data_IF_544015950410
#
_entry.id   IF_544015950410
#
_cell.length_a   1.000
_cell.length_b   1.000
_cell.length_c   1.000
_cell.angle_alpha   90.00
_cell.angle_beta   90.00
_cell.angle_gamma   90.00
#
_symmetry.space_group_name_H-M   'P 1'
#
loop_
_entity.id
_entity.type
_entity.pdbx_description
1 polymer ?
#
# COMPACT_ATOMS: atom_id res chain seq x y z
N UNK A 1 -10.27 8.47 1.24
CA UNK A 1 -9.22 9.04 0.75
C UNK A 1 -7.55 8.54 0.63
N UNK A 2 -6.76 8.40 -0.53
CA UNK A 2 -5.14 7.68 -0.18
C UNK A 2 -4.62 9.22 -0.11
N UNK A 3 -3.39 8.85 0.36
CA UNK A 3 -2.38 10.07 0.41
C UNK A 3 -1.37 9.18 0.40
N UNK A 4 -0.08 9.84 -0.45
CA UNK A 4 0.91 9.27 -0.15
C UNK A 4 1.46 10.13 1.13
N UNK A 5 2.92 8.78 1.74
CA UNK A 5 3.39 8.64 2.94
C UNK A 5 3.96 10.20 3.47
N UNK A 6 4.52 10.57 1.58
CA UNK A 6 5.33 11.60 1.50
C UNK A 6 7.09 11.56 2.41
N UNK A 7 7.28 10.35 2.68
CA UNK A 7 8.68 9.62 3.53
C UNK A 7 9.68 10.10 2.06
N UNK A 8 10.68 10.82 2.84
CA UNK A 8 11.68 10.68 1.34
C UNK A 8 13.27 10.18 2.19
N UNK A 9 13.53 9.11 1.94
CA UNK A 9 14.77 8.25 2.29
C UNK A 9 16.12 9.18 2.26
N UNK A 10 16.79 9.58 3.44
CA UNK A 10 18.31 10.04 3.76
C UNK A 10 17.72 11.56 4.27
N UNK A 11 16.42 12.01 3.93
CA UNK A 11 16.08 13.44 3.85
C UNK A 11 15.62 13.06 5.45
N UNK A 12 14.59 12.14 5.63
CA UNK A 12 13.94 12.39 7.51
C UNK A 12 14.71 11.55 8.82
N UNK A 13 14.58 11.56 9.58
CA UNK A 13 15.32 10.46 10.77
C UNK A 13 13.54 9.52 10.21
N UNK A 14 13.27 8.30 10.46
CA UNK A 14 12.16 7.33 10.85
C UNK A 14 11.28 7.89 11.71
N UNK A 15 11.93 8.01 13.09
CA UNK A 15 11.27 8.50 14.38
C UNK A 15 10.30 10.05 14.01
N UNK A 16 11.38 10.58 13.70
CA UNK A 16 11.11 12.28 13.82
C UNK A 16 10.11 12.15 12.55
N UNK A 17 9.60 11.56 11.67
CA UNK A 17 8.94 11.59 10.64
C UNK A 17 7.69 11.05 11.07
N UNK A 18 7.98 10.15 12.17
CA UNK A 18 6.51 8.91 12.21
C UNK A 18 5.79 10.00 13.14
N UNK A 19 6.36 10.42 14.20
CA UNK A 19 5.96 11.32 15.47
C UNK A 19 5.28 12.67 14.45
N UNK A 20 6.25 13.43 13.28
CA UNK A 20 5.03 14.68 12.87
C UNK A 20 3.89 14.22 12.11
N UNK A 21 4.12 13.71 11.39
CA UNK A 21 3.08 13.06 10.75
C UNK A 21 2.04 12.12 11.40
N UNK A 22 2.19 11.65 12.14
CA UNK A 22 0.67 11.52 12.83
C UNK A 22 0.13 12.49 13.90
N UNK A 23 1.14 13.54 14.31
CA UNK A 23 0.77 14.64 14.79
C UNK A 23 -0.26 15.34 13.54
N UNK A 24 0.19 15.48 12.41
CA UNK A 24 -0.43 16.14 11.49
C UNK A 24 -2.12 15.54 11.00
N UNK A 25 -1.54 14.00 11.00
CA UNK A 25 -3.18 13.25 10.72
C UNK A 25 -3.98 12.94 11.55
N UNK A 26 -3.57 13.15 13.08
CA UNK A 26 -4.50 13.35 13.41
C UNK A 26 -4.94 14.66 13.80
N UNK A 27 -4.50 15.98 14.27
CA UNK A 27 -5.25 17.26 13.63
C UNK A 27 -5.77 17.27 12.35
N UNK A 28 -5.67 16.79 10.94
CA UNK A 28 -6.21 16.65 10.00
C UNK A 28 -7.55 16.01 10.39
N UNK A 29 -7.80 14.56 11.09
CA UNK A 29 -8.83 14.09 11.43
C UNK A 29 -10.22 14.40 11.98
N UNK A 30 -9.30 14.95 12.89
CA UNK A 30 -10.25 16.08 14.08
C UNK A 30 -11.68 16.62 13.49
N UNK A 31 -10.80 17.38 12.45
CA UNK A 31 -11.34 17.95 11.54
C UNK A 31 -12.96 17.28 10.71
N UNK A 32 -12.99 15.66 11.06
CA UNK A 32 -13.51 15.22 9.76
C UNK A 32 -14.49 14.31 10.27
N UNK A 33 -15.69 13.71 9.79
CA UNK A 33 -16.87 13.08 9.82
C UNK A 33 -16.12 11.50 10.41
N UNK A 34 -16.85 10.69 11.54
CA UNK A 34 -16.85 9.33 11.98
C UNK A 34 -16.21 8.41 10.33
N UNK A 35 -17.47 8.78 9.62
CA UNK A 35 -17.03 7.99 8.13
C UNK A 35 -16.02 8.22 7.18
N UNK A 36 -15.32 9.18 7.14
CA UNK A 36 -14.17 9.62 6.87
C UNK A 36 -13.29 8.41 6.58
N UNK A 37 -12.60 7.96 5.91
CA UNK A 37 -11.26 7.18 5.45
C UNK A 37 -10.25 7.89 5.05
N UNK A 38 -9.09 7.56 6.07
CA UNK A 38 -7.92 7.79 5.45
C UNK A 38 -6.93 6.97 5.55
N UNK A 39 -6.40 6.86 4.27
CA UNK A 39 -5.20 5.80 3.72
C UNK A 39 -4.18 6.17 3.23
N UNK A 40 -3.28 5.59 3.89
CA UNK A 40 -1.79 6.46 4.10
C UNK A 40 -0.47 5.15 3.13
N UNK A 41 -0.38 5.69 1.61
CA UNK A 41 0.03 4.81 0.87
C UNK A 41 2.07 4.95 1.08
N UNK A 42 2.96 3.99 0.50
CA UNK A 42 3.89 3.92 0.24
C UNK A 42 3.95 4.40 -0.97
N UNK A 43 5.21 5.12 -1.35
CA UNK A 43 5.66 5.71 -2.42
C UNK A 43 7.40 5.10 -2.40
N UNK A 44 8.25 5.93 -1.95
CA UNK A 44 9.49 5.54 -1.49
C UNK A 44 10.05 5.00 -0.60
N UNK A 45 9.29 4.59 0.20
CA UNK A 45 9.58 3.87 1.37
C UNK A 45 10.74 2.25 1.42
N UNK A 46 11.80 2.66 1.98
CA UNK A 46 12.50 1.59 1.59
C UNK A 46 12.05 -0.15 2.21
N UNK A 47 11.19 0.18 3.41
CA UNK A 47 10.67 -0.77 4.36
C UNK A 47 9.53 -0.44 4.84
N UNK A 48 8.28 -1.53 4.90
CA UNK A 48 7.03 -1.40 5.76
C UNK A 48 6.88 -0.59 7.17
N UNK A 49 7.96 -0.80 8.07
CA UNK A 49 7.92 -0.22 9.36
C UNK A 49 7.83 1.10 9.88
N UNK A 50 8.56 1.94 8.84
CA UNK A 50 8.00 3.55 9.15
C UNK A 50 6.72 3.52 9.03
N UNK A 51 5.78 2.92 7.39
CA UNK A 51 4.45 3.50 7.31
C UNK A 51 3.57 2.63 8.29
N UNK A 52 3.43 1.18 9.10
CA UNK A 52 3.25 0.79 10.05
C UNK A 52 3.08 1.97 11.19
N UNK A 53 4.24 2.25 12.03
CA UNK A 53 4.65 2.90 12.67
C UNK A 53 3.76 4.40 12.91
N UNK A 54 3.97 4.75 11.37
CA UNK A 54 3.35 5.98 11.40
C UNK A 54 1.43 5.81 11.80
N UNK A 55 1.17 4.68 10.45
CA UNK A 55 -0.61 4.23 11.18
C UNK A 55 -0.75 4.57 12.29
N UNK A 56 0.09 3.56 13.24
CA UNK A 56 0.17 2.96 14.76
C UNK A 56 -0.17 4.02 15.78
N UNK A 57 0.94 4.92 15.31
CA UNK A 57 0.87 6.81 16.08
C UNK A 57 -0.08 7.39 15.59
N UNK A 58 -0.78 7.22 15.01
CA UNK A 58 -1.96 8.43 14.36
C UNK A 58 -3.22 7.13 15.58
N UNK A 59 -3.36 6.45 15.51
CA UNK A 59 -3.82 6.14 16.77
C UNK A 59 -5.67 5.87 16.56
N UNK A 60 -5.70 6.49 15.32
CA UNK A 60 -7.31 6.65 14.95
C UNK A 60 -8.14 5.58 14.15
N UNK A 61 -9.11 5.19 14.70
CA UNK A 61 -9.49 3.84 13.89
C UNK A 61 -10.00 4.78 12.24
N UNK A 62 -10.21 5.58 12.15
CA UNK A 62 -10.06 6.29 10.21
C UNK A 62 -9.11 6.31 9.67
N UNK A 63 -7.99 6.21 10.25
CA UNK A 63 -6.38 5.86 9.58
C UNK A 63 -6.31 4.46 9.75
N UNK A 64 -6.02 3.70 8.19
CA UNK A 64 -5.19 2.92 7.46
C UNK A 64 -4.43 2.75 6.49
N UNK A 65 -3.71 1.70 5.96
CA UNK A 65 -2.92 1.48 4.83
C UNK A 65 -3.51 1.13 3.69
N UNK A 66 -3.25 2.28 2.70
CA UNK A 66 -2.92 1.58 1.38
C UNK A 66 -2.10 1.17 0.67
N UNK A 67 -1.50 -0.06 0.82
CA UNK A 67 -0.22 -0.79 -0.12
C UNK A 67 0.01 -0.75 -1.09
N UNK A 68 0.58 0.23 -1.81
CA UNK A 68 1.24 0.21 -3.59
C UNK A 68 2.08 -1.17 -3.84
N UNK A 69 1.94 -2.27 -4.62
CA UNK A 69 2.51 -3.04 -4.37
C UNK A 69 3.67 -3.11 -6.19
N UNK A 70 3.87 -2.39 -6.55
CA UNK A 70 4.66 -1.76 -7.58
C UNK A 70 5.44 -0.44 -7.46
N UNK A 71 4.91 -0.08 -5.86
CA UNK A 71 6.05 0.97 -5.55
C UNK A 71 7.19 0.74 -4.65
N UNK A 72 6.73 -0.76 -3.46
CA UNK A 72 6.82 -1.56 -3.02
C UNK A 72 8.17 -2.08 -3.52
N UNK A 73 8.01 -2.84 -4.96
CA UNK A 73 9.13 -3.50 -5.69
C UNK A 73 9.90 -3.13 -6.40
N UNK A 74 10.10 -1.57 -6.63
CA UNK A 74 10.82 -1.11 -7.02
C UNK A 74 11.54 -0.10 -5.81
N UNK A 75 11.30 0.65 -4.89
CA UNK A 75 11.86 1.51 -3.90
C UNK A 75 12.41 0.87 -2.76
N UNK A 76 11.68 -0.58 -2.39
CA UNK A 76 11.92 -1.66 -1.16
C UNK A 76 12.99 -3.20 -1.55
N UNK A 77 13.69 -3.02 -0.56
CA UNK A 77 14.93 -4.29 -0.66
C UNK A 77 13.89 -5.12 0.00
N UNK A 78 13.11 -4.65 0.49
CA UNK A 78 12.09 -6.15 1.56
C UNK A 78 11.32 -6.31 0.06
N UNK A 79 11.30 -7.93 0.19
CA UNK A 79 9.94 -8.26 -0.82
C UNK A 79 8.47 -7.90 -0.50
N UNK A 80 7.85 -7.93 -1.49
CA UNK A 80 6.28 -7.29 -1.49
C UNK A 80 5.61 -8.26 -0.23
N UNK A 81 6.00 -9.57 -0.11
CA UNK A 81 5.19 -10.09 0.84
C UNK A 81 5.75 -9.68 2.35
N UNK A 82 6.65 -9.48 2.34
CA UNK A 82 6.93 -9.06 3.87
C UNK A 82 6.09 -7.93 3.84
N UNK A 83 5.97 -6.53 2.99
CA UNK A 83 5.42 -5.57 3.21
C UNK A 83 3.88 -5.83 3.97
N UNK A 84 3.21 -7.38 2.67
CA UNK A 84 1.98 -7.65 2.96
C UNK A 84 1.40 -8.11 4.61
N UNK A 85 2.81 -8.79 5.02
CA UNK A 85 3.02 -9.34 6.43
C UNK A 85 2.62 -8.33 7.51
N UNK A 86 3.83 -7.35 6.98
CA UNK A 86 4.05 -6.27 8.20
C UNK A 86 2.73 -5.47 8.06
N UNK A 87 1.94 -4.65 7.43
CA UNK A 87 0.80 -3.92 7.38
C UNK A 87 -0.11 -4.49 6.83
N UNK A 88 -0.72 -5.77 7.42
CA UNK A 88 -2.33 -6.57 7.42
C UNK A 88 -2.83 -6.47 8.47
N UNK A 89 -2.60 -6.03 9.78
CA UNK A 89 -3.20 -5.36 10.63
C UNK A 89 -4.05 -3.79 10.35
N UNK A 90 -3.01 -3.39 9.24
CA UNK A 90 -4.14 -1.88 9.14
C UNK A 90 -4.14 -1.85 7.36
N UNK A 91 -3.85 -3.03 7.04
CA UNK A 91 -4.30 -2.58 5.39
C UNK A 91 -5.39 -2.98 5.22
N UNK A 92 -5.87 -1.81 4.34
CA UNK A 92 -7.83 -1.87 3.83
C UNK A 92 -7.79 -1.51 2.16
N UNK A 93 -6.52 -0.90 1.95
CA UNK A 93 -6.80 -0.91 0.52
C UNK A 93 -5.27 -1.08 -0.41
N UNK A 94 -5.20 -1.77 -1.26
CA UNK A 94 -3.87 -1.83 -2.54
C UNK A 94 -3.91 -1.72 -3.99
N UNK A 95 -2.91 -1.12 -3.96
CA UNK A 95 -2.98 -0.43 -5.65
C UNK A 95 -2.13 -1.18 -6.33
N UNK A 96 -2.88 -1.85 -6.98
CA UNK A 96 -2.30 -2.99 -7.81
C UNK A 96 -1.78 -3.25 -9.63
N UNK A 97 -0.43 -3.09 -9.57
CA UNK A 97 0.32 -2.82 -10.93
C UNK A 97 1.71 -3.25 -10.90
N UNK A 98 2.00 -3.95 -11.94
CA UNK A 98 3.21 -4.78 -12.11
C UNK A 98 4.36 -3.79 -12.65
N UNK A 99 5.38 -4.15 -12.23
CA UNK A 99 6.89 -4.19 -13.04
C UNK A 99 7.94 -5.16 -12.80
N UNK A 100 9.04 -4.34 -13.24
CA UNK A 100 10.52 -6.03 -13.11
C UNK A 100 11.77 -5.54 -12.21
N UNK A 101 10.99 -4.47 -11.13
CA UNK A 101 11.86 -3.51 -9.98
C UNK A 101 13.03 -2.59 -10.48
N UNK A 102 12.83 -2.59 -11.50
CA UNK A 102 13.68 -1.02 -12.23
C UNK A 102 13.01 -0.04 -12.21
N UNK A 103 11.82 0.08 -12.73
CA UNK A 103 11.07 1.72 -12.37
C UNK A 103 9.99 1.27 -12.37
N UNK A 104 8.83 2.48 -12.11
CA UNK A 104 7.29 1.81 -11.75
C UNK A 104 6.54 2.10 -13.23
N UNK A 105 6.80 0.99 -13.77
CA UNK A 105 5.86 0.80 -14.99
C UNK A 105 4.57 0.67 -15.15
N UNK A 106 4.22 0.47 -14.23
CA UNK A 106 2.21 0.45 -14.09
C UNK A 106 2.00 -0.48 -15.19
N UNK A 107 2.90 -2.04 -15.34
CA UNK A 107 2.55 -2.94 -16.29
C UNK A 107 0.51 -3.66 -15.36
N UNK A 108 0.16 -4.30 -16.23
CA UNK A 108 -0.85 -4.99 -15.69
C UNK A 108 -0.21 -6.16 -15.27
N UNK A 109 -0.79 -6.61 -13.68
CA UNK A 109 -0.72 -7.71 -12.89
C UNK A 109 -0.60 -8.81 -13.95
N UNK A 110 1.32 -9.88 -13.56
CA UNK A 110 1.67 -10.44 -14.04
C UNK A 110 2.26 -10.55 -15.65
N UNK A 111 2.57 -9.30 -15.95
CA UNK A 111 3.32 -8.77 -17.39
C UNK A 111 5.15 -8.19 -16.22
N UNK A 112 4.96 -8.33 -15.13
CA UNK A 112 6.23 -8.44 -14.37
C UNK A 112 6.46 -8.87 -13.29
N UNK A 113 7.15 -8.96 -12.52
CA UNK A 113 8.04 -10.10 -11.75
C UNK A 113 7.28 -10.10 -10.42
N UNK A 114 6.18 -9.14 -9.77
CA UNK A 114 5.21 -9.43 -8.39
C UNK A 114 5.32 -10.61 -8.07
N UNK A 115 4.74 -11.24 -8.97
CA UNK A 115 4.14 -12.64 -8.61
C UNK A 115 2.33 -12.82 -8.25
N UNK A 116 1.46 -11.90 -9.12
CA UNK A 116 0.39 -11.51 -8.51
C UNK A 116 -0.73 -12.88 -7.94
N UNK A 117 -0.54 -13.95 -8.78
CA UNK A 117 -1.52 -15.02 -8.32
C UNK A 117 -1.20 -15.25 -6.83
N UNK A 118 -0.37 -15.33 -6.60
CA UNK A 118 0.28 -16.09 -5.31
C UNK A 118 0.04 -14.63 -4.17
N UNK A 119 0.30 -13.54 -4.62
CA UNK A 119 0.25 -12.32 -3.88
C UNK A 119 -1.43 -11.94 -3.59
N UNK A 120 -2.39 -12.09 -4.32
CA UNK A 120 -3.68 -12.25 -4.27
C UNK A 120 -4.25 -12.94 -3.51
N UNK A 121 -3.61 -14.12 -3.38
CA UNK A 121 -3.99 -15.70 -2.21
C UNK A 121 -3.45 -15.11 -0.78
N UNK A 122 -2.89 -14.31 -0.53
CA UNK A 122 -1.85 -14.07 0.81
C UNK A 122 -3.14 -12.41 0.83
N UNK A 123 -3.02 -11.97 -0.10
CA UNK A 123 -3.98 -10.56 0.31
C UNK A 123 -5.23 -10.77 1.11
N UNK A 124 -6.41 -12.23 0.44
CA UNK A 124 -6.91 -12.89 0.83
C UNK A 124 -6.67 -13.25 1.91
N UNK A 125 -5.63 -14.11 2.41
CA UNK A 125 -5.82 -14.73 3.64
C UNK A 125 -5.30 -13.34 4.82
N UNK A 126 -4.27 -12.77 4.63
CA UNK A 126 -4.20 -11.86 5.37
C UNK A 126 -4.88 -10.68 5.77
N UNK A 127 -5.65 -10.23 4.85
CA UNK A 127 -6.56 -8.55 4.72
C UNK A 127 -7.54 -9.20 4.40
N UNK A 128 -8.31 -9.74 4.33
CA UNK A 128 -9.53 -10.27 3.81
C UNK A 128 -10.84 -9.16 3.62
N UNK A 129 -10.70 -8.08 4.10
CA UNK A 129 -11.33 -6.63 3.97
C UNK A 129 -11.02 -6.03 2.72
N UNK A 130 -9.40 -6.12 2.73
CA UNK A 130 -8.77 -5.11 1.87
C UNK A 130 -9.39 -5.04 0.26
N UNK A 131 -9.88 -4.02 -0.55
CA UNK A 131 -10.34 -3.70 -1.45
C UNK A 131 -8.96 -3.42 -2.54
N UNK A 132 -9.09 -3.82 -3.48
CA UNK A 132 -7.98 -3.98 -4.45
C UNK A 132 -7.91 -2.74 -5.41
N UNK A 133 -7.67 -1.56 -6.15
CA UNK A 133 -7.52 -0.96 -7.53
C UNK A 133 -6.43 -1.32 -8.04
N UNK A 134 -6.56 -1.69 -9.32
CA UNK A 134 -5.95 -2.03 -10.79
C UNK A 134 -5.53 -0.49 -11.52
N UNK A 135 -4.33 0.20 -11.10
CA UNK A 135 -3.61 1.22 -11.44
C UNK A 135 -2.70 0.67 -12.76
N UNK A 136 -2.93 0.40 -13.66
CA UNK A 136 -2.60 0.35 -14.76
C UNK A 136 -3.29 0.14 -16.24
N UNK A 137 -3.04 0.38 -17.64
CA UNK A 137 -3.47 1.41 -18.42
C UNK A 137 -4.98 0.58 -19.39
N UNK A 138 -5.35 -0.53 -18.84
CA UNK A 138 -6.09 -1.54 -19.11
C UNK A 138 -6.74 -2.31 -17.89
N UNK A 139 -7.22 -1.78 -16.57
CA UNK A 139 -7.95 -1.99 -15.22
C UNK A 139 -8.45 -3.10 -15.57
N UNK A 140 -9.85 -2.91 -16.34
CA UNK A 140 -10.39 -3.78 -16.80
C UNK A 140 -10.32 -5.10 -17.57
N UNK A 141 -9.68 -4.91 -18.45
CA UNK A 141 -8.94 -6.15 -19.52
C UNK A 141 -8.07 -7.01 -18.28
N UNK A 142 -7.47 -6.58 -17.65
CA UNK A 142 -6.82 -7.31 -15.79
C UNK A 142 -7.38 -7.94 -15.24
N UNK A 143 -8.84 -7.49 -15.18
CA UNK A 143 -9.48 -7.67 -13.85
C UNK A 143 -10.30 -9.30 -14.80
N UNK A 144 -10.69 -9.08 -16.18
CA UNK A 144 -11.38 -10.05 -17.05
C UNK A 144 -10.65 -11.35 -17.22
N UNK A 145 -9.04 -10.75 -17.14
CA UNK A 145 -7.78 -11.95 -17.30
C UNK A 145 -8.03 -12.31 -16.24
N UNK A 146 -7.70 -12.37 -15.15
CA UNK A 146 -7.65 -12.83 -13.27
C UNK A 146 -9.10 -13.54 -13.49
N UNK A 147 -9.93 -13.12 -13.60
CA UNK A 147 -11.15 -14.08 -13.43
C UNK A 147 -11.20 -14.76 -14.39
N UNK A 148 -10.77 -14.90 -15.49
CA UNK A 148 -10.86 -16.25 -16.41
C UNK A 148 -9.49 -16.68 -16.20
N UNK A 149 -8.42 -16.74 -16.06
CA UNK A 149 -7.18 -17.49 -15.20
C UNK A 149 -7.66 -18.04 -13.79
N UNK A 150 -8.83 -17.93 -12.97
CA UNK A 150 -9.13 -18.28 -11.75
C UNK A 150 -8.17 -17.70 -11.01
N UNK A 151 -7.66 -16.53 -10.49
CA UNK A 151 -6.99 -15.99 -9.79
C UNK A 151 -7.51 -15.34 -9.07
N UNK A 152 -8.76 -14.07 -9.38
CA UNK A 152 -9.76 -13.71 -8.48
C UNK A 152 -11.55 -14.76 -9.12
#
# INVERSE_FOLDING_TARGET
MVVHSGFMPRVYFDEWFVEQSAKFFREFLAGRPDSFELLIENVLDADPVCLRDMVEAIGDRRAGVCLDVGHAHVASKAPVREWLRVLAPNLRHVHAHDNDGSFDAHLPPGEGTIGFPKLFGEIAALAPAATVTFECPDAQGCVRRLIRDGIL
#
